data_IF_640986299386
#
_entry.id   IF_640986299386
#
_cell.length_a   1.000
_cell.length_b   1.000
_cell.length_c   1.000
_cell.angle_alpha   90.00
_cell.angle_beta   90.00
_cell.angle_gamma   90.00
#
_symmetry.space_group_name_H-M   'P 1'
#
loop_
_entity.id
_entity.type
_entity.pdbx_description
1 polymer ?
#
# COMPACT_ATOMS: atom_id res chain seq x y z
N UNK A 1 -3.60 -51.76 0.68
CA UNK A 1 -4.33 -50.99 -0.06
C UNK A 1 -3.86 -49.20 0.93
N UNK A 2 -3.10 -48.92 0.27
CA UNK A 2 -2.58 -47.53 1.39
C UNK A 2 -4.06 -46.34 0.88
N UNK A 3 -4.38 -45.90 1.43
CA UNK A 3 -5.11 -44.82 1.16
C UNK A 3 -4.64 -43.28 1.46
N UNK A 4 -3.32 -42.41 0.46
CA UNK A 4 -3.24 -41.86 0.72
C UNK A 4 -4.01 -40.43 0.93
N UNK A 5 -4.10 -39.90 2.00
CA UNK A 5 -4.85 -38.93 1.99
C UNK A 5 -4.08 -37.40 1.74
N UNK A 6 -4.07 -36.73 0.40
CA UNK A 6 -3.78 -35.69 -0.35
C UNK A 6 -4.83 -34.97 0.71
N UNK A 7 -3.66 -33.96 1.27
CA UNK A 7 -3.76 -33.06 2.38
C UNK A 7 -3.67 -31.61 1.28
N UNK A 8 -5.16 -30.44 1.13
CA UNK A 8 -4.72 -29.23 0.92
C UNK A 8 -4.40 -28.45 1.74
N UNK A 9 -3.15 -27.65 1.12
CA UNK A 9 -2.85 -26.56 1.64
C UNK A 9 -2.91 -24.99 1.15
N UNK A 10 -2.71 -24.01 2.26
CA UNK A 10 -2.77 -22.72 1.77
C UNK A 10 -1.84 -22.00 2.76
N UNK A 11 -1.25 -21.12 2.10
CA UNK A 11 -0.58 -19.93 2.79
C UNK A 11 -0.64 -19.00 2.18
N UNK A 12 -0.79 -17.56 3.03
CA UNK A 12 -1.04 -15.99 2.69
C UNK A 12 0.27 -15.55 3.33
N UNK A 13 1.07 -14.95 2.73
CA UNK A 13 1.95 -14.04 3.05
C UNK A 13 2.03 -12.39 2.76
N UNK A 14 2.09 -11.47 3.50
CA UNK A 14 2.00 -9.91 3.55
C UNK A 14 3.42 -9.46 2.91
N UNK A 15 3.62 -8.58 2.05
CA UNK A 15 4.67 -7.64 1.48
C UNK A 15 4.46 -6.29 1.66
N UNK A 16 5.73 -5.79 2.45
CA UNK A 16 5.89 -4.08 2.39
C UNK A 16 6.68 -3.69 1.62
N UNK A 17 6.31 -3.27 0.51
CA UNK A 17 7.66 -2.64 -0.49
C UNK A 17 8.37 -1.60 0.21
N UNK A 18 6.80 -0.44 0.66
CA UNK A 18 7.32 0.90 1.21
C UNK A 18 6.00 1.03 2.22
N UNK A 19 6.10 2.13 2.87
CA UNK A 19 5.48 2.29 3.95
C UNK A 19 5.38 3.78 4.46
N UNK A 20 4.08 4.28 4.90
CA UNK A 20 4.28 5.62 5.81
C UNK A 20 4.48 5.22 7.33
N UNK A 21 5.05 6.00 8.08
CA UNK A 21 5.66 5.39 9.44
C UNK A 21 4.84 5.40 10.19
N UNK A 22 4.84 3.75 10.89
CA UNK A 22 3.89 3.06 11.96
C UNK A 22 2.35 2.83 11.46
N UNK A 23 2.58 2.80 9.65
CA UNK A 23 1.28 1.72 8.93
C UNK A 23 1.67 0.23 9.25
N UNK A 24 0.74 -0.49 9.58
CA UNK A 24 0.80 -1.92 9.91
C UNK A 24 -0.04 -2.51 9.06
N UNK A 25 0.27 -3.85 8.38
CA UNK A 25 -0.86 -4.55 7.78
C UNK A 25 -0.89 -5.95 8.37
N UNK A 26 -1.94 -6.58 8.43
CA UNK A 26 -2.71 -8.16 8.64
C UNK A 26 -3.29 -8.50 7.47
N UNK A 27 -2.78 -10.00 6.73
CA UNK A 27 -3.30 -10.95 6.18
C UNK A 27 -3.66 -12.35 6.56
N UNK A 28 -5.15 -12.58 6.25
CA UNK A 28 -5.83 -13.43 6.71
C UNK A 28 -6.53 -14.33 6.12
N UNK A 29 -6.73 -15.39 6.42
CA UNK A 29 -7.36 -16.77 5.84
C UNK A 29 -8.79 -17.27 6.50
N UNK A 30 -9.90 -17.03 5.95
CA UNK A 30 -10.79 -17.74 6.61
C UNK A 30 -11.60 -18.91 5.40
N UNK A 31 -12.57 -19.70 6.33
CA UNK A 31 -13.19 -20.29 5.74
C UNK A 31 -14.27 -19.68 4.94
N UNK A 32 -15.47 -20.93 4.25
CA UNK A 32 -16.81 -20.61 3.68
C UNK A 32 -17.35 -19.93 4.49
N UNK A 33 -17.85 -20.22 5.95
CA UNK A 33 -18.84 -19.41 7.05
C UNK A 33 -18.15 -18.32 7.12
N UNK A 34 -16.72 -17.62 6.78
CA UNK A 34 -16.32 -16.32 7.56
C UNK A 34 -15.68 -16.16 8.53
N UNK A 35 -15.33 -17.60 9.40
CA UNK A 35 -14.56 -17.89 10.37
C UNK A 35 -13.01 -17.57 10.18
N UNK A 36 -12.44 -17.27 10.72
CA UNK A 36 -11.08 -16.70 10.44
C UNK A 36 -10.39 -17.66 11.07
N UNK A 37 -9.54 -18.42 10.41
CA UNK A 37 -8.75 -19.73 10.31
C UNK A 37 -7.33 -19.16 11.00
N UNK A 38 -6.13 -18.57 10.26
CA UNK A 38 -5.14 -18.08 10.24
C UNK A 38 -4.69 -16.44 10.02
N UNK A 39 -3.53 -16.25 10.27
CA UNK A 39 -3.13 -14.71 10.19
C UNK A 39 -1.79 -14.49 10.35
N UNK A 40 -1.13 -13.71 9.66
CA UNK A 40 -0.15 -12.97 10.30
C UNK A 40 -0.53 -11.61 9.92
N UNK A 41 0.66 -10.75 10.80
CA UNK A 41 0.73 -9.26 10.44
C UNK A 41 2.30 -8.74 10.54
N UNK A 42 2.79 -7.61 10.10
CA UNK A 42 3.70 -7.07 9.76
C UNK A 42 4.22 -6.36 11.02
N UNK A 43 3.39 -5.92 11.97
CA UNK A 43 3.65 -4.51 12.90
C UNK A 43 4.06 -3.53 12.45
N UNK A 44 4.26 -2.54 12.59
CA UNK A 44 5.06 -1.35 12.20
C UNK A 44 6.11 -1.52 11.49
N UNK A 45 6.95 -2.34 11.41
CA UNK A 45 8.37 -2.07 11.41
C UNK A 45 8.55 -3.02 10.30
N UNK A 46 8.40 -4.72 10.61
CA UNK A 46 8.64 -5.73 9.92
C UNK A 46 8.18 -5.63 8.16
N UNK A 47 8.85 -5.90 7.21
CA UNK A 47 8.71 -5.56 6.12
C UNK A 47 7.63 -7.27 4.95
N UNK A 48 7.86 -8.41 5.53
CA UNK A 48 6.53 -9.16 5.56
C UNK A 48 6.15 -9.80 6.64
N UNK A 49 5.09 -10.22 6.84
CA UNK A 49 4.18 -11.65 8.01
C UNK A 49 3.66 -12.75 6.85
N UNK A 50 4.15 -13.87 7.42
CA UNK A 50 3.29 -14.91 6.42
C UNK A 50 2.30 -15.82 7.62
N UNK A 51 1.50 -16.61 7.01
CA UNK A 51 0.31 -17.36 7.60
C UNK A 51 1.44 -18.81 7.91
N UNK A 52 2.34 -18.99 6.94
CA UNK A 52 2.73 -20.50 7.19
C UNK A 52 2.38 -20.63 6.02
N UNK A 53 2.47 -22.15 5.69
CA UNK A 53 1.67 -23.56 5.14
C UNK A 53 0.73 -24.26 6.08
N UNK A 54 -0.50 -23.80 5.87
CA UNK A 54 -1.57 -24.42 7.06
C UNK A 54 -2.29 -25.40 5.93
N UNK A 55 -2.57 -26.59 6.54
CA UNK A 55 -3.71 -27.83 6.16
C UNK A 55 -5.02 -26.78 6.06
N UNK A 56 -5.46 -27.28 5.30
CA UNK A 56 -7.26 -27.12 4.96
C UNK A 56 -7.80 -28.50 4.88
N UNK A 57 -9.43 -28.66 5.40
CA UNK A 57 -10.31 -29.48 4.71
C UNK A 57 -10.60 -28.96 3.90
N UNK A 58 -10.49 -29.64 2.73
CA UNK A 58 -10.98 -29.51 1.44
C UNK A 58 -12.09 -30.80 0.74
N UNK A 59 -13.48 -30.39 0.75
CA UNK A 59 -14.72 -31.48 0.02
C UNK A 59 -13.85 -31.97 -1.13
N UNK A 60 -14.92 -33.29 -1.80
CA UNK A 60 -14.40 -33.75 -2.85
C UNK A 60 -14.12 -33.03 -3.99
N UNK A 61 -15.45 -32.05 -3.87
CA UNK A 61 -15.61 -31.04 -4.88
C UNK A 61 -14.62 -29.51 -4.85
N UNK A 62 -13.68 -29.66 -3.49
CA UNK A 62 -13.07 -28.74 -3.03
C UNK A 62 -13.42 -27.63 -2.13
N UNK A 63 -13.30 -26.35 -1.92
CA UNK A 63 -13.53 -25.53 -0.73
C UNK A 63 -13.33 -24.51 -1.03
N UNK A 64 -13.85 -23.34 -0.52
CA UNK A 64 -13.49 -21.72 -1.08
C UNK A 64 -12.78 -21.09 0.12
N UNK A 65 -12.05 -20.41 -0.16
CA UNK A 65 -11.71 -19.85 1.35
C UNK A 65 -11.40 -18.51 1.10
N UNK A 66 -11.63 -17.45 1.63
CA UNK A 66 -11.81 -15.98 1.36
C UNK A 66 -10.08 -15.50 2.09
N UNK A 67 -9.74 -14.98 1.52
CA UNK A 67 -8.36 -14.73 1.80
C UNK A 67 -8.56 -13.07 1.19
N UNK A 68 -7.69 -11.86 2.65
CA UNK A 68 -7.80 -10.96 3.13
C UNK A 68 -7.12 -10.25 3.86
N UNK A 69 -6.86 -8.85 3.51
CA UNK A 69 -5.69 -8.42 4.30
C UNK A 69 -6.60 -7.13 4.66
N UNK A 70 -6.30 -6.36 5.75
CA UNK A 70 -6.22 -4.69 6.20
C UNK A 70 -5.18 -4.11 6.55
N UNK A 71 -5.94 -2.81 6.85
CA UNK A 71 -4.50 -2.08 7.75
C UNK A 71 -4.72 -2.23 9.13
N UNK A 72 -3.88 -2.61 10.25
CA UNK A 72 -3.87 -2.99 11.74
C UNK A 72 -4.08 -1.51 12.22
N UNK A 73 -2.84 -0.48 11.47
CA UNK A 73 -3.01 0.66 11.74
C UNK A 73 -2.71 1.41 10.43
N UNK A 74 -2.92 3.00 10.30
CA UNK A 74 -3.34 3.88 8.78
C UNK A 74 -4.23 3.22 8.13
N UNK A 75 -4.15 3.73 6.95
CA UNK A 75 -4.99 2.94 6.11
C UNK A 75 -4.89 2.16 4.61
N UNK A 76 -5.79 1.36 4.30
CA UNK A 76 -5.11 0.96 3.00
C UNK A 76 -4.91 1.85 1.74
N UNK A 77 -6.28 2.79 1.95
CA UNK A 77 -6.31 4.16 0.47
C UNK A 77 -5.22 4.31 0.48
N UNK A 78 -4.12 4.79 0.93
CA UNK A 78 -2.89 4.83 0.67
C UNK A 78 -2.16 4.13 0.32
N UNK A 79 -2.27 3.07 -0.58
CA UNK A 79 -1.57 1.75 -0.63
C UNK A 79 -2.05 1.49 -2.20
N UNK A 80 -0.81 1.21 -2.88
CA UNK A 80 -0.97 0.23 -3.96
C UNK A 80 -0.76 -1.26 -3.79
N UNK A 81 -2.35 -1.78 -3.53
CA UNK A 81 -1.83 -3.53 -3.31
C UNK A 81 -2.29 -4.46 -4.46
N UNK A 82 -1.46 -5.20 -4.83
CA UNK A 82 -0.97 -6.11 -5.82
C UNK A 82 -1.05 -7.95 -5.12
N UNK A 83 -1.66 -8.80 -5.63
CA UNK A 83 -1.35 -9.93 -5.42
C UNK A 83 -0.54 -10.94 -6.75
N UNK A 84 -0.25 -11.77 -6.06
CA UNK A 84 0.28 -12.30 -6.75
C UNK A 84 0.36 -14.14 -6.02
N UNK A 85 -0.59 -15.01 -6.91
CA UNK A 85 -1.24 -16.38 -6.38
C UNK A 85 -0.97 -17.45 -7.18
N UNK A 86 -0.54 -18.45 -6.52
CA UNK A 86 0.21 -19.56 -7.29
C UNK A 86 -0.83 -21.14 -6.49
N UNK A 87 -0.92 -21.88 -7.85
CA UNK A 87 -1.59 -23.54 -7.40
C UNK A 87 -0.28 -24.09 -7.69
N UNK A 88 0.08 -24.87 -6.92
CA UNK A 88 1.16 -25.88 -6.73
C UNK A 88 2.84 -25.48 -7.33
N UNK A 89 2.89 -23.81 -7.24
CA UNK A 89 4.45 -23.39 -7.56
C UNK A 89 3.88 -23.03 -9.24
N UNK A 90 2.80 -23.39 -9.61
CA UNK A 90 2.70 -22.78 -11.12
C UNK A 90 1.76 -21.71 -11.06
N UNK A 91 1.66 -20.67 -12.10
CA UNK A 91 0.83 -19.63 -12.68
C UNK A 91 -0.71 -20.15 -12.54
N UNK A 92 -1.59 -19.39 -11.96
CA UNK A 92 -2.87 -20.17 -12.41
C UNK A 92 -3.92 -19.06 -12.63
N UNK A 93 -4.67 -18.90 -14.06
CA UNK A 93 -5.16 -17.62 -14.32
C UNK A 93 -6.55 -17.52 -13.33
N UNK A 94 -7.12 -18.09 -12.68
CA UNK A 94 -8.27 -18.56 -11.98
C UNK A 94 -7.92 -17.98 -10.52
N UNK A 95 -6.67 -17.76 -9.99
CA UNK A 95 -6.10 -17.08 -8.36
C UNK A 95 -6.29 -15.54 -8.85
N UNK A 96 -6.37 -15.02 -7.73
CA UNK A 96 -6.20 -13.44 -7.49
C UNK A 96 -4.69 -12.69 -8.15
N UNK A 97 -4.56 -12.16 -8.79
CA UNK A 97 -3.27 -11.62 -9.57
C UNK A 97 -3.21 -9.85 -9.96
N UNK A 98 -2.34 -9.09 -10.11
CA UNK A 98 -2.28 -7.69 -10.04
C UNK A 98 -2.72 -6.69 -9.05
N UNK A 99 -3.00 -5.89 -9.91
CA UNK A 99 -3.80 -4.65 -8.66
C UNK A 99 -5.08 -4.66 -8.65
N UNK A 100 -5.50 -4.12 -8.09
CA UNK A 100 -6.97 -3.90 -7.93
C UNK A 100 -8.20 -4.97 -7.64
N UNK A 101 -7.32 -5.95 -7.20
CA UNK A 101 -8.47 -7.11 -6.32
C UNK A 101 -8.80 -6.94 -5.26
N UNK A 102 -8.42 -5.69 -4.91
CA UNK A 102 -9.28 -5.37 -3.52
C UNK A 102 -8.59 -6.18 -1.49
N UNK A 103 -9.48 -5.55 -1.00
CA UNK A 103 -8.55 -5.90 0.37
C UNK A 103 -9.12 -7.65 0.73
N UNK A 104 -9.93 -8.42 -0.57
CA UNK A 104 -9.76 -9.67 0.20
C UNK A 104 -10.84 -10.40 -1.52
N UNK A 105 -10.09 -11.36 -1.36
CA UNK A 105 -10.84 -12.37 -2.42
C UNK A 105 -11.23 -14.19 -2.11
N UNK A 106 -12.16 -14.60 -2.85
CA UNK A 106 -12.27 -15.83 -2.66
C UNK A 106 -11.67 -16.54 -3.74
N UNK A 107 -11.12 -18.21 -2.57
CA UNK A 107 -9.98 -18.53 -3.66
C UNK A 107 -10.45 -20.47 -3.43
N UNK A 108 -10.58 -20.39 -4.52
CA UNK A 108 -11.10 -22.50 -4.59
C UNK A 108 -10.05 -23.17 -4.51
N UNK A 109 -9.72 -24.25 -3.32
CA UNK A 109 -9.24 -24.82 -3.12
C UNK A 109 -9.72 -26.14 -3.16
N UNK A 110 -8.74 -27.65 -4.36
CA UNK A 110 -9.22 -28.34 -4.67
C UNK A 110 -8.46 -29.38 -3.37
N UNK A 111 -8.54 -30.73 -3.68
CA UNK A 111 -8.01 -31.80 -2.71
C UNK A 111 -6.75 -31.97 -3.43
N UNK A 112 -5.72 -31.53 -2.51
CA UNK A 112 -3.79 -31.64 -2.74
C UNK A 112 -3.48 -30.64 -3.24
N UNK A 113 -4.25 -29.79 -3.55
CA UNK A 113 -3.20 -28.26 -3.81
C UNK A 113 -2.27 -27.46 -2.88
N UNK A 114 -1.73 -26.87 -3.21
CA UNK A 114 -0.86 -26.04 -2.52
C UNK A 114 -1.40 -24.69 -2.82
N UNK A 115 -1.92 -23.48 -2.47
CA UNK A 115 -2.85 -22.30 -3.03
C UNK A 115 -1.78 -21.57 -1.90
N UNK A 116 -0.56 -20.77 -2.61
CA UNK A 116 0.29 -19.51 -1.93
C UNK A 116 0.06 -18.23 -2.59
N UNK A 117 -0.43 -17.62 -1.69
CA UNK A 117 -0.39 -16.01 -2.68
C UNK A 117 0.16 -14.98 -1.16
N UNK A 118 0.71 -14.08 -2.25
CA UNK A 118 1.38 -13.11 -1.78
C UNK A 118 0.84 -11.50 -2.11
N UNK A 119 0.42 -10.79 -0.90
CA UNK A 119 -0.30 -9.40 -1.14
C UNK A 119 0.77 -8.31 -0.97
N UNK A 120 1.19 -7.80 -1.57
CA UNK A 120 2.41 -6.39 -1.99
C UNK A 120 1.55 -5.05 -1.99
N UNK A 121 2.09 -4.49 -0.62
CA UNK A 121 1.50 -3.31 -0.37
C UNK A 121 3.07 -2.38 -0.60
N UNK A 122 2.24 -1.43 -1.67
CA UNK A 122 3.52 -0.20 -2.03
C UNK A 122 2.64 1.16 -1.43
N UNK A 123 3.44 2.03 -0.64
CA UNK A 123 2.94 3.66 -0.35
C UNK A 123 2.93 4.24 -1.44
N UNK A 124 1.47 4.79 -2.02
CA UNK A 124 1.29 5.64 -3.19
C UNK A 124 2.14 6.84 -2.85
N UNK A 125 3.05 7.83 -3.72
CA UNK A 125 3.91 8.80 -4.01
C UNK A 125 2.99 10.03 -2.93
N UNK A 126 3.87 10.36 -2.33
CA UNK A 126 3.59 11.82 -1.79
C UNK A 126 4.13 12.80 -1.92
N UNK A 127 4.49 13.71 -2.49
CA UNK A 127 5.16 15.17 -3.00
C UNK A 127 4.54 16.15 -3.37
N UNK A 128 5.93 17.12 -2.51
CA UNK A 128 5.24 18.45 -3.33
C UNK A 128 6.36 19.18 -3.84
N UNK A 129 6.10 20.56 -4.91
CA UNK A 129 6.91 21.03 -5.40
C UNK A 129 6.50 22.50 -4.75
N UNK A 130 7.62 23.27 -4.85
CA UNK A 130 7.40 24.46 -3.84
C UNK A 130 8.09 25.86 -5.01
N UNK A 131 7.43 26.85 -5.75
CA UNK A 131 8.75 27.48 -6.61
C UNK A 131 8.07 28.71 -5.87
N UNK A 132 9.46 29.74 -5.60
CA UNK A 132 9.34 31.07 -5.16
C UNK A 132 9.70 31.65 -6.72
N UNK A 133 8.83 33.25 -6.57
CA UNK A 133 8.90 33.91 -8.00
C UNK A 133 9.11 35.62 -7.26
N UNK A 134 10.09 36.27 -8.12
CA UNK A 134 10.18 37.22 -7.68
C UNK A 134 9.82 38.31 -8.73
N UNK A 135 9.30 39.31 -8.75
CA UNK A 135 9.07 40.61 -8.97
C UNK A 135 10.12 41.63 -9.81
N UNK A 136 9.27 42.18 -10.42
CA UNK A 136 10.34 43.37 -10.80
C UNK A 136 10.70 44.30 -10.00
N UNK A 137 11.57 44.72 -9.20
CA UNK A 137 11.66 45.71 -8.20
C UNK A 137 10.51 47.15 -9.09
N UNK A 138 9.66 47.40 -7.47
CA UNK A 138 8.54 48.63 -7.68
C UNK A 138 9.53 49.70 -7.20
N UNK A 139 9.45 50.99 -8.16
CA UNK A 139 10.02 51.92 -7.21
C UNK A 139 9.49 52.65 -6.86
N UNK A 140 9.58 52.97 -5.67
CA UNK A 140 8.78 53.53 -4.08
C UNK A 140 9.13 55.12 -4.13
N UNK A 141 10.36 54.95 -4.29
CA UNK A 141 11.09 56.83 -4.25
C UNK A 141 10.57 57.45 -5.41
N UNK A 142 10.05 56.84 -6.86
CA UNK A 142 9.90 57.64 -8.18
C UNK A 142 11.06 58.17 -8.70
N UNK A 143 12.53 57.87 -8.65
CA UNK A 143 13.50 57.88 -9.15
C UNK A 143 14.15 57.60 -10.53
N UNK A 144 13.59 56.64 -10.80
CA UNK A 144 13.46 55.92 -11.78
C UNK A 144 14.64 54.81 -11.80
N UNK A 145 15.17 54.54 -11.09
CA UNK A 145 16.30 53.76 -10.55
C UNK A 145 16.26 52.04 -9.57
N UNK A 146 16.27 51.31 -9.62
CA UNK A 146 16.16 49.99 -8.26
C UNK A 146 17.28 50.47 -7.59
N UNK A 147 16.62 50.79 -6.67
CA UNK A 147 17.68 51.49 -5.30
C UNK A 147 16.99 50.74 -3.75
N UNK A 148 18.07 51.33 -2.50
CA UNK A 148 17.44 50.94 -1.18
C UNK A 148 16.76 51.33 -1.19
N UNK A 149 15.21 51.01 -0.29
CA UNK A 149 13.84 50.92 -0.59
C UNK A 149 13.08 51.13 -1.17
N UNK A 150 12.94 50.49 -2.41
CA UNK A 150 12.09 49.67 -3.37
C UNK A 150 11.43 48.23 -2.79
N UNK A 151 10.22 47.78 -3.11
CA UNK A 151 10.45 46.80 -2.90
C UNK A 151 9.87 45.65 -3.77
N UNK A 152 9.91 44.50 -3.43
CA UNK A 152 10.21 43.21 -4.59
C UNK A 152 8.79 42.54 -3.53
N UNK A 153 8.17 42.54 -5.18
CA UNK A 153 6.97 41.19 -4.70
C UNK A 153 7.11 39.87 -4.52
N UNK A 154 7.22 38.52 -3.97
CA UNK A 154 7.61 37.59 -3.66
C UNK A 154 5.84 36.63 -4.22
N UNK A 155 5.83 35.88 -5.11
CA UNK A 155 4.73 34.66 -5.24
C UNK A 155 5.46 33.17 -4.75
N UNK A 156 4.89 32.33 -4.38
CA UNK A 156 5.26 31.45 -3.78
C UNK A 156 4.09 29.96 -4.47
N UNK A 157 4.21 29.27 -5.56
CA UNK A 157 3.46 28.38 -6.24
C UNK A 157 3.95 27.02 -5.30
N UNK A 158 2.76 26.46 -4.86
CA UNK A 158 2.94 25.09 -3.91
C UNK A 158 1.58 24.42 -4.97
N UNK A 159 2.54 22.99 -5.42
CA UNK A 159 1.82 22.18 -6.30
C UNK A 159 1.92 20.72 -5.21
N UNK A 160 0.79 19.80 -5.07
CA UNK A 160 0.92 18.66 -5.37
C UNK A 160 1.11 17.83 -6.39
N UNK A 161 2.22 16.93 -6.50
CA UNK A 161 2.36 16.24 -7.41
C UNK A 161 2.53 15.13 -7.16
N UNK A 162 2.11 14.69 -5.78
CA UNK A 162 1.64 13.06 -5.30
C UNK A 162 0.18 12.83 -5.55
N UNK A 163 -0.10 11.71 -4.95
CA UNK A 163 -1.38 10.71 -5.51
C UNK A 163 -2.44 11.01 -4.17
N UNK A 164 -1.59 11.66 -2.99
CA UNK A 164 -2.19 11.68 -1.80
C UNK A 164 -2.71 13.15 -1.63
N UNK A 165 -4.06 13.51 -0.99
CA UNK A 165 -4.04 14.87 -0.41
C UNK A 165 -2.65 14.90 0.75
N UNK A 166 -2.46 16.45 0.44
CA UNK A 166 -1.68 17.05 1.45
C UNK A 166 -2.18 18.01 1.96
N UNK A 167 -2.29 17.83 3.83
CA UNK A 167 -3.08 18.78 4.11
C UNK A 167 -1.44 19.26 5.35
N UNK A 168 -2.15 20.85 6.04
CA UNK A 168 -1.19 21.41 6.70
C UNK A 168 -0.12 22.03 6.27
N UNK A 169 -0.26 22.44 4.76
CA UNK A 169 0.80 23.22 3.96
C UNK A 169 1.26 24.16 4.64
N UNK A 170 2.59 24.63 5.03
CA UNK A 170 2.84 25.94 5.41
C UNK A 170 4.38 26.39 4.93
N UNK A 171 4.26 27.27 4.56
CA UNK A 171 5.42 27.96 3.39
C UNK A 171 6.18 28.90 4.28
N UNK A 172 7.45 28.34 4.87
CA UNK A 172 8.60 29.08 6.27
C UNK A 172 9.49 29.97 4.95
N UNK A 173 9.80 31.43 5.01
CA UNK A 173 10.37 31.79 3.95
C UNK A 173 11.33 33.59 4.54
N UNK A 174 12.01 32.80 5.80
CA UNK A 174 12.72 33.64 6.77
C UNK A 174 13.34 34.62 5.44
N UNK A 175 13.42 35.83 6.07
CA UNK A 175 14.47 36.86 5.30
C UNK A 175 15.86 36.79 5.33
N UNK A 176 17.10 36.75 4.35
CA UNK A 176 18.21 36.32 4.29
C UNK A 176 18.77 37.86 4.57
N UNK A 177 19.85 38.37 5.59
CA UNK A 177 20.64 38.72 5.71
C UNK A 177 20.89 40.17 6.41
N UNK A 178 19.21 39.63 7.32
CA UNK A 178 19.03 41.45 8.22
C UNK A 178 19.41 40.52 9.71
#
# INVERSE_FOLDING_TARGET
MAFGVLLSRVELTKEVASRFTGDAFEVAVHDEAGTRLFAAATGPTGTSATTGRQTVLATDRGATFRFSERATSGSLDRYDSSWACTRNGETDPTLPSGLGVGPAADVHVGIGDLVSCTVTNTAKPTSLLLLKRAGSPEDVNVNGLPDAGDQIRYTFDVTNTGELPVVDVAVDDPLVGV
#
